data_IF_243465217569
#
_entry.id   IF_243465217569
#
_cell.length_a   1.000
_cell.length_b   1.000
_cell.length_c   1.000
_cell.angle_alpha   90.00
_cell.angle_beta   90.00
_cell.angle_gamma   90.00
#
_symmetry.space_group_name_H-M   'P 1'
#
loop_
_entity.id
_entity.type
_entity.pdbx_description
1 polymer ?
#
# COMPACT_ATOMS: atom_id res chain seq x y z
N UNK A 1 22.76 -10.24 10.13
CA UNK A 1 21.72 -9.50 11.30
C UNK A 1 20.83 -9.33 10.28
N UNK A 2 19.87 -9.71 10.09
CA UNK A 2 17.99 -9.46 9.67
C UNK A 2 17.70 -7.72 10.02
N UNK A 3 17.73 -7.04 8.91
CA UNK A 3 16.90 -5.54 8.77
C UNK A 3 15.84 -5.45 9.10
N UNK A 4 15.11 -5.02 10.14
CA UNK A 4 13.92 -4.84 10.74
C UNK A 4 12.98 -4.10 9.23
N UNK A 5 11.53 -4.71 9.52
CA UNK A 5 10.59 -3.78 8.28
C UNK A 5 10.29 -2.49 8.56
N UNK A 6 9.71 -1.84 7.97
CA UNK A 6 9.23 -0.28 7.55
C UNK A 6 8.20 -0.44 8.86
N UNK A 7 8.39 0.02 9.34
CA UNK A 7 7.28 0.65 10.35
C UNK A 7 6.92 1.68 10.85
N UNK A 8 7.80 2.95 10.77
CA UNK A 8 7.61 4.19 11.60
C UNK A 8 6.85 5.08 10.42
N UNK A 9 6.82 4.92 9.47
CA UNK A 9 5.71 6.10 8.29
C UNK A 9 5.54 4.71 7.36
N UNK A 10 4.69 5.46 6.49
CA UNK A 10 4.15 4.73 4.94
C UNK A 10 5.23 5.37 3.65
N UNK A 11 6.04 6.26 3.85
CA UNK A 11 6.86 6.75 2.76
C UNK A 11 7.61 7.76 3.32
N UNK A 12 9.09 7.80 2.80
CA UNK A 12 10.10 8.77 2.97
C UNK A 12 9.92 10.46 3.25
N UNK A 13 8.88 10.90 2.72
CA UNK A 13 8.26 11.98 2.84
C UNK A 13 7.55 12.15 4.61
N UNK A 14 6.61 11.19 4.84
CA UNK A 14 6.66 11.42 6.08
C UNK A 14 7.39 11.07 7.35
N UNK A 15 8.64 9.93 7.18
CA UNK A 15 9.64 9.47 7.99
C UNK A 15 9.93 11.03 7.78
N UNK A 16 10.58 11.88 6.84
CA UNK A 16 11.34 13.06 7.35
C UNK A 16 10.21 14.14 7.89
N UNK A 17 8.68 14.09 7.66
CA UNK A 17 8.33 15.11 8.63
C UNK A 17 8.53 14.77 10.38
N UNK A 18 8.06 13.08 10.42
CA UNK A 18 8.70 12.54 11.82
C UNK A 18 10.04 13.13 12.31
N UNK A 19 11.50 13.13 11.55
CA UNK A 19 12.73 13.72 11.62
C UNK A 19 12.69 14.95 12.16
N UNK A 20 11.84 15.61 10.91
CA UNK A 20 12.12 17.50 11.00
C UNK A 20 11.48 18.27 12.90
N UNK A 21 12.29 18.25 13.50
CA UNK A 21 11.61 19.13 14.94
C UNK A 21 12.86 20.13 15.31
N UNK A 22 11.90 21.05 16.00
CA UNK A 22 12.79 22.24 15.70
C UNK A 22 14.01 21.83 17.39
N UNK A 23 15.01 22.33 17.24
CA UNK A 23 15.97 22.21 18.43
C UNK A 23 15.94 23.13 19.35
N UNK A 24 15.16 23.18 20.57
CA UNK A 24 14.74 24.64 21.03
C UNK A 24 16.38 24.53 22.15
N UNK A 25 17.28 24.00 22.29
CA UNK A 25 18.38 24.49 22.89
C UNK A 25 19.07 25.32 22.59
N UNK A 26 19.16 26.00 23.90
CA UNK A 26 20.72 27.52 23.77
C UNK A 26 21.82 27.67 23.78
N UNK A 27 22.39 26.59 24.42
CA UNK A 27 23.30 26.18 25.00
C UNK A 27 24.06 25.40 24.37
N UNK A 28 25.41 25.51 23.80
CA UNK A 28 26.09 25.56 22.53
C UNK A 28 26.74 24.16 23.14
N UNK A 29 27.22 23.31 24.23
CA UNK A 29 27.99 22.79 24.71
C UNK A 29 26.85 21.54 24.81
N UNK A 30 25.37 21.86 25.46
CA UNK A 30 24.47 20.60 25.24
C UNK A 30 23.85 20.28 23.52
N UNK A 31 23.92 21.48 22.87
CA UNK A 31 23.95 20.79 21.47
C UNK A 31 24.89 20.15 21.06
N UNK A 32 25.57 20.28 21.00
CA UNK A 32 26.97 19.08 20.54
C UNK A 32 26.84 18.04 21.57
N UNK A 33 26.66 17.53 22.47
CA UNK A 33 26.52 16.53 23.41
C UNK A 33 25.28 15.77 23.02
N UNK A 34 24.10 16.69 22.85
CA UNK A 34 22.78 16.07 21.98
C UNK A 34 23.01 15.51 20.73
N UNK A 35 23.98 16.10 20.18
CA UNK A 35 24.14 16.25 18.55
C UNK A 35 24.69 15.07 18.33
N UNK A 36 26.39 14.21 19.22
CA UNK A 36 27.04 13.33 19.62
C UNK A 36 26.29 11.88 19.50
N UNK A 37 25.14 11.85 21.21
CA UNK A 37 24.26 10.94 21.07
C UNK A 37 23.83 10.42 19.90
N UNK A 38 23.04 11.68 19.20
CA UNK A 38 22.22 11.54 17.70
C UNK A 38 23.30 10.56 16.87
N UNK A 39 24.06 11.05 16.16
CA UNK A 39 25.18 10.13 15.83
C UNK A 39 25.61 9.14 16.28
N UNK A 40 25.57 8.71 17.54
CA UNK A 40 26.17 7.58 18.14
C UNK A 40 24.96 6.58 17.59
N UNK A 41 23.68 6.69 18.11
CA UNK A 41 22.48 6.10 18.05
C UNK A 41 22.31 5.83 16.24
N UNK A 42 22.63 6.51 15.10
CA UNK A 42 22.45 5.98 14.41
C UNK A 42 23.26 5.14 14.03
N UNK A 43 24.76 5.32 14.84
CA UNK A 43 25.71 4.44 14.08
C UNK A 43 24.91 2.93 14.33
N UNK A 44 24.63 2.88 15.73
CA UNK A 44 24.27 1.66 16.19
C UNK A 44 22.93 0.50 15.43
N UNK A 45 21.92 1.96 15.58
CA UNK A 45 20.54 1.43 14.58
C UNK A 45 20.65 0.96 13.17
N UNK A 46 21.79 1.54 12.46
CA UNK A 46 21.86 1.38 10.92
C UNK A 46 21.58 0.28 10.23
N UNK A 47 22.65 -0.73 10.80
CA UNK A 47 22.38 -2.34 10.10
C UNK A 47 20.98 -2.82 10.91
N UNK A 48 20.25 -2.64 11.94
CA UNK A 48 19.13 -3.34 12.15
C UNK A 48 17.57 -2.68 11.63
N UNK A 49 17.94 -1.00 12.28
CA UNK A 49 16.47 -0.28 11.86
C UNK A 49 17.26 0.78 11.05
N UNK A 50 16.98 0.77 9.63
CA UNK A 50 17.45 2.43 8.76
C UNK A 50 16.05 3.18 9.15
N UNK A 51 14.94 3.53 9.74
CA UNK A 51 14.17 4.09 9.73
C UNK A 51 15.04 5.42 10.67
N UNK A 52 14.58 4.55 12.23
CA UNK A 52 15.33 4.97 13.29
C UNK A 52 16.65 5.73 12.86
N UNK A 53 17.44 4.81 11.95
CA UNK A 53 19.19 5.44 11.82
C UNK A 53 18.81 6.89 11.09
N UNK A 54 17.84 6.85 10.18
CA UNK A 54 17.69 8.06 9.30
C UNK A 54 17.13 9.46 10.34
N UNK A 55 16.02 9.49 11.24
CA UNK A 55 15.69 10.11 11.94
C UNK A 55 16.52 10.47 13.43
N UNK A 56 17.79 10.15 13.57
CA UNK A 56 18.83 10.13 14.13
C UNK A 56 19.61 11.40 12.93
N UNK A 57 20.02 11.15 12.15
CA UNK A 57 20.64 11.52 11.27
C UNK A 57 20.17 12.95 11.32
N UNK A 58 19.09 13.07 10.65
CA UNK A 58 18.57 13.85 10.09
C UNK A 58 18.34 15.10 11.00
N UNK A 59 18.51 14.71 12.57
CA UNK A 59 18.24 15.51 13.90
C UNK A 59 19.99 15.79 14.06
N UNK A 60 20.65 15.26 13.70
CA UNK A 60 22.04 15.14 13.81
C UNK A 60 21.98 16.75 13.46
N UNK A 61 21.58 16.82 11.74
CA UNK A 61 22.04 18.17 11.32
C UNK A 61 20.70 19.27 11.73
N UNK A 62 20.04 19.34 12.25
CA UNK A 62 18.87 20.09 12.69
C UNK A 62 19.99 21.00 13.64
N UNK A 63 20.59 19.92 14.99
CA UNK A 63 21.84 20.29 16.21
C UNK A 63 22.63 20.98 15.28
N UNK A 64 23.86 19.97 14.50
CA UNK A 64 24.53 20.55 13.83
C UNK A 64 24.17 22.34 12.90
N UNK A 65 23.14 22.81 12.38
CA UNK A 65 22.79 23.98 11.83
C UNK A 65 22.62 25.24 12.88
N UNK A 66 21.95 24.68 14.08
CA UNK A 66 21.83 25.50 15.71
C UNK A 66 23.02 25.55 16.51
N UNK A 67 24.46 24.95 16.08
CA UNK A 67 25.45 24.48 16.56
C UNK A 67 26.21 26.15 15.89
N UNK A 68 26.28 25.65 14.52
CA UNK A 68 26.49 26.71 13.84
C UNK A 68 26.05 28.37 13.74
N UNK A 69 24.50 28.53 14.14
CA UNK A 69 23.98 29.43 14.50
C UNK A 69 24.42 30.31 16.11
N UNK A 70 24.21 29.31 16.93
CA UNK A 70 25.08 30.07 17.56
C UNK A 70 26.67 30.24 18.42
N UNK A 71 27.24 29.26 17.12
CA UNK A 71 28.82 29.35 17.28
C UNK A 71 28.83 31.41 16.25
N UNK A 72 28.17 32.07 15.78
CA UNK A 72 27.95 32.95 15.30
C UNK A 72 29.08 33.10 14.66
N UNK A 73 28.70 32.68 13.20
CA UNK A 73 29.93 32.44 12.01
C UNK A 73 31.34 33.00 11.73
N UNK A 74 31.96 32.67 13.04
CA UNK A 74 33.23 32.89 12.99
C UNK A 74 34.31 31.38 12.79
N UNK A 75 35.25 31.07 12.26
CA UNK A 75 35.65 30.28 11.86
C UNK A 75 36.87 30.13 12.35
N UNK A 76 36.47 30.69 13.47
CA UNK A 76 37.76 30.18 14.41
C UNK A 76 37.33 29.92 15.96
N UNK A 77 35.68 29.25 16.00
CA UNK A 77 35.21 29.12 17.23
C UNK A 77 35.78 27.93 17.71
N UNK A 78 36.41 27.70 18.91
CA UNK A 78 36.62 26.41 18.81
C UNK A 78 35.67 25.01 19.28
N UNK A 79 34.68 25.44 18.97
CA UNK A 79 33.88 24.16 18.71
C UNK A 79 33.83 23.48 17.62
N UNK A 80 34.27 24.08 16.16
CA UNK A 80 33.98 23.64 15.49
C UNK A 80 35.51 22.99 14.52
N UNK A 81 35.75 21.69 15.49
CA UNK A 81 37.16 21.24 15.51
C UNK A 81 37.04 20.53 13.87
N UNK A 82 38.15 20.53 13.34
CA UNK A 82 38.59 19.33 12.19
C UNK A 82 38.49 18.45 12.47
N UNK A 83 37.68 17.60 13.96
CA UNK A 83 37.22 16.62 14.36
C UNK A 83 35.79 16.75 13.77
N UNK A 84 35.04 17.51 14.10
CA UNK A 84 33.44 17.85 13.71
C UNK A 84 33.10 17.73 12.17
N UNK A 85 34.19 18.42 11.52
CA UNK A 85 33.83 18.49 10.35
C UNK A 85 33.51 17.24 9.21
N UNK A 86 35.23 16.60 10.41
CA UNK A 86 35.05 14.76 9.28
C UNK A 86 34.13 14.45 9.68
N UNK A 87 33.18 14.12 11.14
CA UNK A 87 32.28 13.61 11.48
C UNK A 87 31.36 14.09 10.67
N UNK A 88 30.54 14.93 10.58
CA UNK A 88 29.42 15.68 9.85
C UNK A 88 29.79 15.06 8.33
N UNK A 89 30.74 15.23 7.76
CA UNK A 89 31.12 14.22 6.27
C UNK A 89 30.43 13.05 6.30
N UNK A 90 31.18 12.13 7.30
CA UNK A 90 30.55 11.14 7.91
C UNK A 90 28.96 10.33 8.14
N UNK A 91 28.92 11.96 8.73
CA UNK A 91 27.26 11.99 8.72
C UNK A 91 26.43 11.66 7.36
N UNK A 92 26.39 12.90 6.90
CA UNK A 92 26.41 12.86 5.22
C UNK A 92 26.33 11.32 4.52
N UNK A 93 27.39 10.97 4.52
CA UNK A 93 27.12 9.96 3.32
C UNK A 93 26.49 8.80 4.00
N UNK A 94 26.56 8.12 5.06
CA UNK A 94 25.42 7.74 6.51
C UNK A 94 24.27 7.99 5.66
N UNK A 95 23.81 9.23 5.70
CA UNK A 95 22.82 10.09 5.66
C UNK A 95 21.76 9.17 3.94
N UNK A 96 22.93 9.62 3.04
CA UNK A 96 22.68 9.82 2.24
C UNK A 96 22.31 7.91 1.50
N UNK A 97 23.22 7.30 2.27
CA UNK A 97 22.83 6.00 1.84
C UNK A 97 22.31 5.09 1.91
N UNK A 98 21.02 5.95 3.91
CA UNK A 98 20.20 5.64 4.28
C UNK A 98 18.95 5.65 3.14
N UNK A 99 18.77 7.35 3.03
CA UNK A 99 17.95 7.95 2.25
C UNK A 99 17.64 7.15 0.66
N UNK A 100 19.06 6.28 0.15
CA UNK A 100 18.68 5.29 -1.02
C UNK A 100 18.14 4.17 -0.57
N UNK A 101 18.57 3.75 0.29
CA UNK A 101 17.67 2.58 0.79
C UNK A 101 16.48 2.28 0.91
N UNK A 102 16.09 3.36 1.99
CA UNK A 102 14.64 3.19 2.11
C UNK A 102 13.53 3.95 0.91
N UNK A 103 14.30 4.88 0.33
CA UNK A 103 13.48 5.19 -0.81
C UNK A 103 13.03 3.82 -1.72
N UNK A 104 14.12 2.68 -1.80
CA UNK A 104 13.89 1.75 -2.33
C UNK A 104 12.96 0.80 -2.16
N UNK A 105 12.85 0.65 -0.86
CA UNK A 105 12.54 -0.54 -0.02
C UNK A 105 10.43 0.10 0.83
N UNK A 106 10.24 1.59 0.32
CA UNK A 106 9.27 2.33 -0.21
C UNK A 106 8.49 1.85 -1.02
N UNK A 107 9.26 2.04 -2.13
CA UNK A 107 8.95 1.77 -3.70
C UNK A 107 8.68 0.34 -3.49
N UNK A 108 9.44 -0.60 -2.98
CA UNK A 108 9.17 -1.45 -3.37
C UNK A 108 7.82 -2.13 -2.71
N UNK A 109 7.71 -1.75 -1.22
CA UNK A 109 6.57 -2.02 -0.18
C UNK A 109 5.09 -1.25 -1.17
N UNK A 110 5.35 -0.32 -2.04
CA UNK A 110 4.10 0.52 -2.69
C UNK A 110 3.89 -0.34 -3.59
N UNK A 111 4.89 -0.99 -4.40
CA UNK A 111 4.68 -2.21 -5.22
C UNK A 111 4.03 -3.34 -5.07
N UNK A 112 4.26 -3.73 -3.88
CA UNK A 112 3.62 -4.51 -3.49
C UNK A 112 2.54 -4.51 -3.15
N UNK A 113 2.14 -3.86 -2.53
CA UNK A 113 0.29 -3.08 -2.04
C UNK A 113 -0.16 -2.97 -3.34
N UNK A 114 0.34 -2.75 -4.27
CA UNK A 114 -0.17 -2.56 -5.71
C UNK A 114 -0.81 -4.02 -6.34
N UNK A 115 0.46 -4.80 -6.17
CA UNK A 115 0.31 -5.95 -6.74
C UNK A 115 -0.66 -6.68 -6.12
N UNK A 116 -0.83 -6.98 -4.70
CA UNK A 116 -1.74 -7.23 -3.81
C UNK A 116 -3.24 -7.17 -4.05
N UNK A 117 -2.91 -5.93 -4.39
CA UNK A 117 -4.53 -5.36 -4.99
C UNK A 117 -4.75 -5.57 -6.76
N UNK A 118 -4.33 -5.91 -7.32
CA UNK A 118 -4.57 -6.38 -8.18
C UNK A 118 -4.81 -7.57 -8.66
N UNK A 119 -4.14 -8.27 -8.11
CA UNK A 119 -4.48 -10.01 -7.89
C UNK A 119 -5.89 -9.78 -7.18
N UNK A 120 -6.61 -10.06 -7.84
CA UNK A 120 -8.23 -11.36 -7.16
C UNK A 120 -9.13 -10.78 -8.02
N UNK A 121 -9.01 -10.60 -9.54
CA UNK A 121 -10.04 -11.34 -10.06
C UNK A 121 -9.92 -12.93 -9.80
N UNK A 122 -11.29 -13.34 -8.86
CA UNK A 122 -10.96 -15.06 -8.63
C UNK A 122 -11.07 -15.93 -9.97
N UNK A 123 -10.06 -17.02 -10.07
CA UNK A 123 -10.21 -17.44 -11.06
C UNK A 123 -11.48 -18.85 -11.02
N UNK A 124 -12.06 -18.35 -12.65
CA UNK A 124 -12.99 -19.40 -12.60
C UNK A 124 -12.72 -20.67 -12.02
N UNK A 125 -14.00 -21.31 -11.55
CA UNK A 125 -13.17 -23.10 -10.85
C UNK A 125 -13.14 -24.24 -11.84
N UNK A 126 -12.27 -24.52 -11.78
CA UNK A 126 -12.06 -26.11 -12.96
C UNK A 126 -13.19 -27.07 -13.16
N UNK A 127 -14.17 -27.20 -12.51
CA UNK A 127 -14.98 -28.06 -12.29
C UNK A 127 -16.12 -27.10 -12.73
N UNK A 128 -17.12 -28.24 -14.22
CA UNK A 128 -18.65 -27.64 -14.51
C UNK A 128 -19.23 -27.27 -13.53
N UNK A 129 -19.43 -25.61 -13.31
CA UNK A 129 -20.73 -25.30 -12.37
C UNK A 129 -22.13 -25.77 -12.34
N UNK A 130 -22.60 -26.53 -12.26
CA UNK A 130 -23.98 -27.25 -11.85
C UNK A 130 -24.90 -26.18 -11.82
N UNK A 131 -25.85 -26.25 -12.94
CA UNK A 131 -27.28 -25.79 -12.73
C UNK A 131 -27.92 -25.13 -12.08
N UNK A 132 -28.11 -24.08 -11.66
CA UNK A 132 -28.81 -23.66 -10.77
C UNK A 132 -30.26 -23.50 -11.06
N UNK A 133 -30.55 -24.17 -11.54
CA UNK A 133 -32.59 -23.83 -11.52
C UNK A 133 -33.07 -25.30 -12.07
N UNK A 134 -33.67 -26.26 -11.08
CA UNK A 134 -34.92 -26.64 -11.34
C UNK A 134 -36.14 -25.85 -11.07
N UNK A 135 -37.22 -25.25 -11.69
CA UNK A 135 -37.95 -24.76 -11.86
C UNK A 135 -38.54 -24.67 -10.42
N UNK A 136 -39.20 -23.59 -9.76
CA UNK A 136 -40.42 -22.95 -9.69
C UNK A 136 -40.83 -21.87 -9.82
N UNK A 137 -42.39 -21.59 -10.37
CA UNK A 137 -42.93 -19.98 -10.28
C UNK A 137 -43.58 -19.81 -9.00
N UNK A 138 -43.34 -18.36 -8.84
CA UNK A 138 -43.70 -17.48 -7.97
C UNK A 138 -43.47 -16.40 -7.13
N UNK A 139 -43.78 -15.05 -7.30
CA UNK A 139 -44.14 -14.20 -6.42
C UNK A 139 -43.59 -13.31 -5.85
N UNK A 140 -43.73 -11.86 -6.39
CA UNK A 140 -43.04 -10.55 -5.70
C UNK A 140 -43.85 -10.46 -4.33
N UNK A 141 -42.64 -9.23 -3.89
CA UNK A 141 -43.15 -8.76 -2.87
C UNK A 141 -43.60 -8.47 -1.69
N UNK A 142 -43.05 -8.23 -0.28
CA UNK A 142 -43.18 -7.92 1.31
C UNK A 142 -44.60 -7.15 1.60
N UNK A 143 -45.30 -7.95 2.20
CA UNK A 143 -45.77 -7.33 3.86
C UNK A 143 -47.27 -7.91 4.26
N UNK A 144 -46.81 -8.00 5.48
CA UNK A 144 -47.54 -8.39 6.50
C UNK A 144 -48.11 -9.07 6.81
N UNK A 145 -48.10 -10.08 8.30
CA UNK A 145 -48.88 -10.58 9.70
C UNK A 145 -49.96 -12.04 8.94
N UNK A 146 -49.42 -13.03 9.43
CA UNK A 146 -49.86 -13.65 11.27
C UNK A 146 -49.35 -15.05 11.36
N UNK A 147 -49.82 -15.34 13.04
CA UNK A 147 -48.93 -16.41 13.40
C UNK A 147 -49.07 -17.98 12.98
N UNK A 148 -48.36 -18.68 12.90
CA UNK A 148 -48.34 -20.25 13.29
C UNK A 148 -47.72 -20.84 13.11
N UNK A 149 -46.84 -21.90 13.90
CA UNK A 149 -46.17 -23.03 13.54
C UNK A 149 -46.64 -24.02 12.91
N UNK A 150 -45.55 -24.69 12.04
CA UNK A 150 -45.35 -26.28 11.63
C UNK A 150 -44.30 -26.10 10.63
N UNK A 151 -43.75 -27.35 10.99
CA UNK A 151 -41.92 -27.77 10.91
C UNK A 151 -42.00 -27.94 9.49
N UNK A 152 -40.77 -27.44 8.53
CA UNK A 152 -40.23 -28.08 7.44
C UNK A 152 -38.35 -27.89 7.93
N UNK A 153 -37.90 -28.77 7.31
CA UNK A 153 -36.50 -29.20 7.07
C UNK A 153 -35.48 -28.58 7.06
N UNK A 154 -34.17 -28.97 7.02
CA UNK A 154 -33.12 -27.32 6.89
C UNK A 154 -32.97 -26.97 5.23
N UNK A 155 -33.38 -26.01 4.92
CA UNK A 155 -32.60 -25.64 3.19
C UNK A 155 -31.39 -25.25 3.62
N UNK A 156 -30.80 -26.14 3.03
CA UNK A 156 -29.55 -25.49 2.82
C UNK A 156 -29.59 -24.44 2.16
N UNK A 157 -28.86 -23.23 2.23
CA UNK A 157 -29.01 -22.37 1.60
C UNK A 157 -27.58 -22.45 1.15
N UNK A 158 -27.37 -22.45 -0.54
CA UNK A 158 -26.22 -22.68 -1.01
C UNK A 158 -25.95 -21.44 -1.51
N UNK A 159 -25.02 -20.90 -0.53
CA UNK A 159 -24.32 -19.58 -0.53
C UNK A 159 -23.50 -19.56 -2.28
N UNK A 160 -24.58 -18.41 -2.75
CA UNK A 160 -23.95 -17.91 -4.35
C UNK A 160 -21.92 -17.82 -4.12
N UNK A 161 -21.85 -19.25 -5.18
CA UNK A 161 -20.46 -18.84 -5.71
C UNK A 161 -19.50 -17.73 -6.93
N UNK A 162 -20.64 -16.57 -6.45
CA UNK A 162 -20.27 -15.31 -7.77
C UNK A 162 -20.11 -16.35 -9.10
N UNK A 163 -19.97 -17.38 -9.32
CA UNK A 163 -19.77 -17.69 -10.64
C UNK A 163 -21.17 -18.61 -11.55
N UNK A 164 -21.09 -17.95 -12.80
CA UNK A 164 -22.50 -18.41 -13.51
C UNK A 164 -21.78 -18.67 -14.63
N UNK A 165 -22.66 -20.22 -15.14
CA UNK A 165 -22.49 -20.67 -16.11
C UNK A 165 -22.81 -19.83 -17.29
N UNK A 166 -22.01 -20.22 -18.41
CA UNK A 166 -22.74 -19.32 -20.10
C UNK A 166 -24.12 -19.15 -20.44
N UNK A 167 -24.87 -20.42 -19.89
CA UNK A 167 -26.26 -20.79 -19.91
C UNK A 167 -27.24 -20.07 -19.41
N UNK A 168 -26.59 -19.79 -17.91
CA UNK A 168 -27.30 -18.91 -16.98
C UNK A 168 -27.54 -17.68 -17.40
N UNK A 169 -25.98 -17.08 -18.12
CA UNK A 169 -25.86 -15.67 -18.65
C UNK A 169 -26.67 -15.14 -19.60
N UNK A 170 -27.21 -16.39 -20.54
CA UNK A 170 -27.98 -16.07 -21.73
C UNK A 170 -29.34 -16.02 -21.27
N UNK A 171 -29.30 -17.01 -20.06
CA UNK A 171 -30.92 -17.02 -19.46
C UNK A 171 -31.22 -15.23 -18.83
N UNK A 172 -30.09 -14.64 -18.13
CA UNK A 172 -29.95 -13.49 -17.56
C UNK A 172 -30.12 -12.06 -18.62
N UNK A 173 -29.34 -12.30 -19.42
CA UNK A 173 -29.73 -11.29 -20.63
C UNK A 173 -30.66 -11.75 -21.50
N UNK A 174 -31.50 -12.54 -21.43
CA UNK A 174 -32.96 -12.81 -21.97
C UNK A 174 -33.89 -11.93 -21.06
N UNK A 175 -34.12 -12.89 -19.58
CA UNK A 175 -34.63 -11.91 -18.68
C UNK A 175 -34.98 -10.85 -18.58
N UNK A 176 -33.72 -10.12 -17.99
CA UNK A 176 -33.19 -8.95 -17.34
C UNK A 176 -32.60 -8.00 -18.78
N UNK A 177 -33.00 -7.81 -19.54
CA UNK A 177 -32.46 -6.80 -20.58
C UNK A 177 -32.04 -5.50 -20.34
N UNK A 178 -32.68 -4.99 -19.56
CA UNK A 178 -32.85 -3.10 -19.26
C UNK A 178 -31.93 -3.09 -17.85
N UNK A 179 -31.38 -4.30 -17.07
CA UNK A 179 -31.10 -4.00 -16.35
C UNK A 179 -29.97 -4.73 -15.94
N UNK A 180 -29.11 -5.54 -17.22
CA UNK A 180 -27.99 -6.26 -16.76
C UNK A 180 -27.03 -5.60 -17.93
N UNK A 181 -25.74 -4.87 -16.99
CA UNK A 181 -24.76 -4.29 -17.25
C UNK A 181 -23.51 -5.42 -17.77
N UNK A 182 -22.94 -5.55 -18.28
CA UNK A 182 -22.22 -6.74 -18.68
C UNK A 182 -20.51 -6.20 -19.26
N UNK A 183 -19.17 -6.45 -18.50
CA UNK A 183 -18.03 -5.81 -18.71
C UNK A 183 -17.56 -7.69 -19.37
N UNK A 184 -16.87 -7.16 -20.46
CA UNK A 184 -16.15 -8.23 -20.91
C UNK A 184 -14.49 -7.72 -20.89
N UNK A 185 -13.73 -8.54 -19.94
CA UNK A 185 -12.63 -8.43 -19.31
C UNK A 185 -11.51 -9.51 -20.30
N UNK A 186 -12.24 -10.06 -21.17
CA UNK A 186 -11.53 -10.82 -21.99
C UNK A 186 -10.20 -10.36 -22.61
N UNK A 187 -8.74 -10.95 -23.11
CA UNK A 187 -7.92 -10.98 -23.87
C UNK A 187 -8.34 -10.05 -24.91
N UNK A 188 -7.62 -9.25 -25.70
CA UNK A 188 -7.96 -8.83 -26.86
C UNK A 188 -8.12 -10.07 -28.09
N UNK A 189 -7.12 -10.59 -27.81
CA UNK A 189 -6.94 -11.63 -28.57
C UNK A 189 -8.23 -12.87 -28.68
N UNK A 190 -8.99 -12.53 -27.71
CA UNK A 190 -10.39 -13.57 -27.35
C UNK A 190 -11.49 -12.71 -27.82
N UNK A 191 -11.25 -11.74 -27.72
CA UNK A 191 -12.13 -10.48 -28.02
C UNK A 191 -12.69 -10.30 -29.47
N UNK A 192 -11.55 -10.32 -30.19
CA UNK A 192 -11.21 -10.34 -31.83
C UNK A 192 -11.67 -11.45 -32.40
N UNK A 193 -11.68 -12.46 -31.93
CA UNK A 193 -12.44 -14.12 -32.47
C UNK A 193 -13.79 -14.15 -31.98
N UNK A 194 -14.20 -13.67 -31.00
CA UNK A 194 -15.94 -13.64 -30.78
C UNK A 194 -16.22 -12.38 -30.01
N UNK A 195 -17.20 -11.55 -30.74
CA UNK A 195 -17.83 -10.62 -29.82
C UNK A 195 -19.23 -11.10 -29.32
N UNK A 196 -19.45 -10.71 -27.93
CA UNK A 196 -20.75 -11.20 -27.32
C UNK A 196 -21.65 -9.86 -27.86
N UNK A 197 -22.46 -10.03 -28.71
CA UNK A 197 -23.70 -8.80 -28.93
C UNK A 197 -24.73 -8.67 -28.20
N UNK A 198 -24.68 -7.77 -26.82
CA UNK A 198 -25.13 -7.18 -25.96
C UNK A 198 -25.14 -5.26 -25.74
N UNK A 199 -26.42 -4.63 -25.43
CA UNK A 199 -26.57 -3.29 -25.93
C UNK A 199 -25.98 -2.47 -24.92
N UNK A 200 -25.98 -3.12 -23.54
CA UNK A 200 -25.17 -2.69 -22.22
C UNK A 200 -24.20 -3.36 -21.91
N UNK A 201 -22.96 -3.90 -22.75
CA UNK A 201 -21.70 -4.15 -22.70
C UNK A 201 -20.45 -3.04 -22.87
N UNK A 202 -19.81 -3.35 -22.07
CA UNK A 202 -18.73 -2.28 -21.83
C UNK A 202 -17.58 -3.48 -22.09
N UNK A 203 -16.32 -3.43 -23.17
CA UNK A 203 -15.38 -3.97 -23.37
C UNK A 203 -13.83 -3.08 -22.69
N UNK A 204 -13.30 -4.37 -21.85
CA UNK A 204 -11.98 -3.76 -21.46
C UNK A 204 -11.05 -4.94 -21.63
N UNK A 205 -10.37 -4.76 -22.84
CA UNK A 205 -9.46 -5.40 -23.06
C UNK A 205 -8.08 -5.82 -22.22
N UNK A 206 -8.15 -6.77 -21.53
CA UNK A 206 -6.92 -6.73 -20.07
C UNK A 206 -5.85 -6.83 -20.69
N UNK A 207 -5.58 -6.74 -21.66
CA UNK A 207 -4.08 -7.16 -22.34
C UNK A 207 -3.50 -5.61 -22.10
N UNK A 208 -4.05 -4.73 -22.57
CA UNK A 208 -3.30 -3.17 -22.50
C UNK A 208 -2.92 -2.48 -21.25
N UNK A 209 -3.49 -3.10 -19.63
CA UNK A 209 -3.74 -2.80 -18.30
C UNK A 209 -3.47 -2.97 -17.21
N UNK A 210 -2.56 -4.32 -17.65
CA UNK A 210 -2.62 -5.57 -16.45
C UNK A 210 -1.24 -5.60 -16.68
N UNK A 211 -0.49 -5.24 -17.85
CA UNK A 211 0.79 -5.72 -17.88
C UNK A 211 2.22 -4.52 -17.78
N UNK A 212 1.83 -3.31 -17.81
CA UNK A 212 2.71 -2.34 -17.20
C UNK A 212 2.61 -2.01 -16.11
N UNK A 213 3.34 -2.44 -15.29
CA UNK A 213 4.82 -1.86 -14.41
C UNK A 213 5.44 -2.92 -13.43
#
# INVERSE_FOLDING_TARGET
MTKLDLYKAKSLAELNKLATKPVTFCNPQLVQTTMDEFFQRAAECRQQDEEVAYIFLMRYFDCYERLKYLAGNTVKSALFTTNLKKQALLAMDYLESLHKSLEKRYEAMRKKAQSDSVQLLPTPPDSPISKTHEADQSMLFIVKQSKFFTKNPPVHQKESTGWISSTELVSLMREKKDALLVFDLRSESSYEKCHIKWDSLINFPACNHLNHR
#
